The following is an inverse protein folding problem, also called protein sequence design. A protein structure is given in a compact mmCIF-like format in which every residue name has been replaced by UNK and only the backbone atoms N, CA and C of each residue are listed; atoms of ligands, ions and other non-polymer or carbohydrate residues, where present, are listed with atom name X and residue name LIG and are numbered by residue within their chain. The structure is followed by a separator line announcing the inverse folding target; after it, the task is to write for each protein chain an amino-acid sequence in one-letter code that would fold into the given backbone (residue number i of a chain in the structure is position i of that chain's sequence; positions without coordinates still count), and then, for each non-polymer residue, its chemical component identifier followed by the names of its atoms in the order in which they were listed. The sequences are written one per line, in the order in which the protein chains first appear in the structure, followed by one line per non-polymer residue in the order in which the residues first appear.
data_IF_679720355952
#
_entry.id   IF_679720355952
#
_cell.length_a   1.000
_cell.length_b   1.000
_cell.length_c   1.000
_cell.angle_alpha   90.00
_cell.angle_beta   90.00
_cell.angle_gamma   90.00
#
_symmetry.space_group_name_H-M   'P 1'
#
loop_
_entity.id
_entity.type
_entity.pdbx_description
1 polymer ?
#
# COMPACT_ATOMS: atom_id res chain seq x y z
N UNK A 1 27.48 14.90 42.10
CA UNK A 1 26.76 15.50 40.52
C UNK A 1 25.47 16.37 40.82
N UNK A 2 25.22 17.70 41.23
CA UNK A 2 24.35 18.30 41.09
C UNK A 2 23.37 19.09 39.80
N UNK A 3 21.94 19.25 40.10
CA UNK A 3 21.58 19.47 38.49
C UNK A 3 21.77 20.54 37.98
N UNK A 4 22.77 21.37 38.45
CA UNK A 4 23.45 22.62 37.48
C UNK A 4 24.51 22.05 36.59
N UNK A 5 25.54 20.73 37.12
CA UNK A 5 26.38 20.61 36.55
C UNK A 5 25.61 19.33 35.48
N UNK A 6 24.52 18.71 35.60
CA UNK A 6 23.77 18.17 34.66
C UNK A 6 23.68 19.00 33.33
N UNK A 7 22.61 20.17 33.71
CA UNK A 7 21.99 21.22 33.11
C UNK A 7 23.27 21.67 31.94
N UNK A 8 24.50 21.70 32.86
CA UNK A 8 25.90 22.40 32.01
C UNK A 8 26.60 21.74 30.91
N UNK A 9 26.55 20.20 30.92
CA UNK A 9 26.89 19.06 30.64
C UNK A 9 25.68 18.94 29.26
N UNK A 10 24.51 19.24 29.54
CA UNK A 10 23.67 18.87 28.16
C UNK A 10 23.65 19.95 27.14
N UNK A 11 24.05 21.70 27.85
CA UNK A 11 23.97 22.50 26.88
C UNK A 11 25.07 22.12 26.22
N UNK A 12 26.26 21.29 26.56
CA UNK A 12 27.23 21.32 25.98
C UNK A 12 27.46 20.10 25.13
N UNK A 13 26.31 19.34 24.84
CA UNK A 13 25.99 18.57 24.03
C UNK A 13 25.92 19.18 22.64
N UNK A 14 26.62 19.57 21.76
CA UNK A 14 26.91 20.05 20.05
C UNK A 14 26.78 19.08 19.81
N UNK A 15 25.52 18.10 18.67
CA UNK A 15 25.71 17.48 17.69
C UNK A 15 26.44 18.04 16.65
N UNK A 16 28.05 17.53 16.67
CA UNK A 16 29.26 18.04 15.24
C UNK A 16 28.80 16.80 14.20
N UNK A 17 28.79 17.28 13.02
CA UNK A 17 28.41 16.79 12.10
C UNK A 17 28.16 14.86 11.66
N UNK A 18 29.43 14.53 12.08
CA UNK A 18 29.35 13.48 12.33
C UNK A 18 30.24 12.45 13.93
N UNK A 19 29.66 12.25 14.91
CA UNK A 19 30.50 11.78 16.19
C UNK A 19 30.85 10.09 15.80
N UNK A 20 32.56 10.55 15.63
CA UNK A 20 33.49 8.95 15.69
C UNK A 20 33.37 8.49 14.43
N UNK A 21 33.90 7.21 14.20
CA UNK A 21 34.08 6.91 12.79
C UNK A 21 32.80 5.82 12.35
N UNK A 22 32.62 5.66 10.78
CA UNK A 22 31.86 5.20 10.19
C UNK A 22 32.25 3.46 10.47
N UNK A 23 31.63 3.03 11.31
CA UNK A 23 32.22 1.70 11.63
C UNK A 23 30.64 0.58 10.99
N UNK A 24 31.73 -0.26 9.86
CA UNK A 24 30.57 -1.47 9.11
C UNK A 24 29.67 -2.78 9.42
N UNK A 25 28.73 -2.41 9.74
CA UNK A 25 27.69 -3.65 10.01
C UNK A 25 28.42 -5.00 9.90
N UNK A 26 28.98 -6.05 10.18
CA UNK A 26 29.01 -7.35 9.76
C UNK A 26 27.87 -7.78 8.66
N UNK A 27 27.93 -8.47 7.83
CA UNK A 27 26.78 -8.91 6.96
C UNK A 27 26.16 -9.84 7.90
N UNK A 28 26.92 -11.21 8.54
CA UNK A 28 25.79 -11.91 9.64
C UNK A 28 25.12 -11.39 10.54
N UNK A 29 25.14 -10.10 11.34
CA UNK A 29 24.64 -9.54 12.10
C UNK A 29 23.46 -8.99 11.20
N UNK A 30 23.31 -8.80 10.16
CA UNK A 30 22.30 -8.16 9.41
C UNK A 30 21.09 -8.92 9.09
N UNK A 31 21.28 -10.31 8.82
CA UNK A 31 20.49 -11.08 8.75
C UNK A 31 19.02 -11.12 8.84
N UNK A 32 18.99 -11.68 10.49
CA UNK A 32 17.96 -11.61 11.12
C UNK A 32 17.34 -10.41 11.33
N UNK A 33 17.43 -8.89 11.43
CA UNK A 33 17.20 -7.51 10.97
C UNK A 33 16.65 -7.64 9.68
N UNK A 34 16.82 -8.13 8.67
CA UNK A 34 16.49 -8.34 7.24
C UNK A 34 15.12 -9.24 6.87
N UNK A 35 15.65 -10.66 7.73
CA UNK A 35 14.35 -11.36 7.90
C UNK A 35 13.39 -10.91 8.79
N UNK A 36 13.64 -10.16 9.64
CA UNK A 36 12.52 -9.44 10.77
C UNK A 36 11.76 -8.68 9.45
N UNK A 37 12.43 -8.12 9.00
CA UNK A 37 12.22 -6.35 7.86
C UNK A 37 11.22 -7.37 6.71
N UNK A 38 11.19 -8.39 6.26
CA UNK A 38 10.96 -9.36 5.49
C UNK A 38 9.32 -9.43 6.03
N UNK A 39 8.84 -9.33 7.27
CA UNK A 39 8.00 -10.08 7.89
C UNK A 39 7.15 -8.61 8.56
N UNK A 40 7.44 -7.49 8.22
CA UNK A 40 6.88 -6.02 8.13
C UNK A 40 6.16 -5.82 7.54
N UNK A 41 4.96 -5.20 7.41
CA UNK A 41 4.01 -4.18 7.01
C UNK A 41 4.11 -2.83 7.95
N UNK A 42 4.41 -1.82 7.11
CA UNK A 42 3.79 -0.33 8.18
C UNK A 42 2.62 0.17 6.88
N UNK A 43 1.73 0.46 8.05
CA UNK A 43 0.53 1.28 7.73
C UNK A 43 -0.12 2.58 8.06
N UNK A 44 -0.42 3.59 6.68
CA UNK A 44 -1.08 4.59 7.29
C UNK A 44 -2.83 4.76 7.32
N UNK A 45 -3.12 5.15 8.11
CA UNK A 45 -4.99 5.45 7.55
C UNK A 45 -4.47 6.95 7.30
N UNK A 46 -5.23 7.03 5.76
CA UNK A 46 -5.66 8.12 5.68
C UNK A 46 -6.80 8.86 6.30
N UNK A 47 -6.83 9.69 7.31
CA UNK A 47 -7.90 10.26 8.31
C UNK A 47 -6.83 11.88 8.56
N UNK A 48 -7.88 12.42 8.68
CA UNK A 48 -7.69 13.98 9.14
C UNK A 48 -7.37 13.91 10.51
N UNK A 49 -8.56 12.94 10.95
CA UNK A 49 -8.71 12.39 12.80
C UNK A 49 -7.46 11.37 13.18
N UNK A 50 -7.13 11.13 14.63
CA UNK A 50 -6.41 10.33 15.19
C UNK A 50 -7.91 9.63 15.67
N UNK A 51 -7.46 8.60 14.71
CA UNK A 51 -8.19 7.01 14.92
C UNK A 51 -8.63 6.61 16.39
N UNK A 52 -9.43 5.60 16.95
CA UNK A 52 -9.78 4.87 18.23
C UNK A 52 -8.76 3.58 17.92
N UNK A 53 -7.85 3.64 18.66
CA UNK A 53 -6.63 2.48 18.45
C UNK A 53 -6.91 1.27 19.22
N UNK A 54 -7.95 0.90 20.26
CA UNK A 54 -8.35 0.14 20.34
C UNK A 54 -9.56 -0.81 19.25
N UNK A 55 -10.60 0.02 19.32
CA UNK A 55 -11.42 -0.11 17.68
C UNK A 55 -10.66 -0.47 16.66
N UNK A 56 -9.47 0.02 16.04
CA UNK A 56 -8.47 -0.12 15.11
C UNK A 56 -8.19 -1.61 15.45
N UNK A 57 -7.75 -1.71 16.57
CA UNK A 57 -6.74 -3.31 17.06
C UNK A 57 -8.13 -4.51 16.74
N UNK A 58 -8.83 -4.72 17.30
CA UNK A 58 -10.82 -5.01 17.22
C UNK A 58 -10.79 -5.50 15.40
N UNK A 59 -11.06 -4.32 14.85
CA UNK A 59 -11.11 -4.51 13.25
C UNK A 59 -10.03 -5.54 12.49
N UNK A 60 -8.66 -5.55 13.36
CA UNK A 60 -7.53 -5.90 12.29
C UNK A 60 -8.35 -7.48 12.11
N UNK A 61 -8.91 -8.06 13.48
CA UNK A 61 -9.75 -9.26 13.22
C UNK A 61 -10.39 -10.01 11.87
N UNK A 62 -10.46 -8.79 10.90
CA UNK A 62 -11.15 -8.90 9.59
C UNK A 62 -10.49 -9.80 8.55
N UNK A 63 -8.96 -9.65 8.97
CA UNK A 63 -7.59 -9.87 8.10
C UNK A 63 -7.51 -11.39 8.03
N UNK A 64 -8.24 -12.49 8.79
CA UNK A 64 -8.62 -13.23 9.41
C UNK A 64 -7.23 -14.49 9.22
N UNK A 65 -5.81 -13.54 9.78
CA UNK A 65 -4.64 -14.09 10.00
C UNK A 65 -4.43 -15.74 10.47
N UNK A 66 -3.81 -16.45 10.04
CA UNK A 66 -3.83 -17.54 11.20
C UNK A 66 -2.50 -17.52 12.19
N UNK A 67 -1.98 -16.41 12.09
CA UNK A 67 -1.10 -16.50 13.29
C UNK A 67 -1.68 -14.90 13.62
N UNK A 68 -1.61 -14.87 15.34
CA UNK A 68 -1.22 -13.31 15.88
C UNK A 68 -0.75 -12.83 15.05
N UNK A 69 -1.16 -11.31 15.06
CA UNK A 69 -0.24 -10.27 14.53
C UNK A 69 0.45 -9.01 15.53
N UNK A 70 1.54 -8.94 15.60
CA UNK A 70 1.86 -7.75 16.23
C UNK A 70 1.86 -6.26 16.05
N UNK A 71 1.04 -5.57 16.63
CA UNK A 71 0.80 -4.80 16.31
C UNK A 71 1.91 -3.29 16.92
N UNK A 72 2.06 -2.19 16.49
CA UNK A 72 2.69 -1.30 17.20
C UNK A 72 2.66 0.27 16.57
N UNK A 73 2.57 1.18 17.20
CA UNK A 73 1.99 2.51 17.16
C UNK A 73 3.31 3.32 16.49
N UNK A 74 3.71 3.56 15.56
CA UNK A 74 4.80 4.45 15.48
C UNK A 74 4.34 5.78 15.18
N UNK A 75 3.31 6.61 14.80
CA UNK A 75 3.23 7.90 14.95
C UNK A 75 1.91 8.64 14.73
N UNK A 76 0.93 9.31 15.40
CA UNK A 76 -0.14 9.30 14.73
C UNK A 76 -1.21 8.79 14.50
N UNK A 77 -1.27 7.80 13.10
CA UNK A 77 -2.20 7.02 11.94
C UNK A 77 -1.55 6.10 12.15
N UNK A 78 0.16 5.98 11.70
CA UNK A 78 1.02 4.86 11.18
C UNK A 78 0.95 4.14 12.32
N UNK A 79 0.77 2.64 11.80
CA UNK A 79 1.54 1.24 12.59
C UNK A 79 1.95 0.85 11.92
N UNK A 80 2.89 0.04 12.39
CA UNK A 80 3.27 -1.06 11.93
C UNK A 80 2.99 -2.67 12.66
N UNK A 81 3.03 -3.26 11.67
CA UNK A 81 2.83 -4.69 12.15
C UNK A 81 3.50 -6.10 11.38
N UNK A 82 3.84 -6.79 13.11
CA UNK A 82 4.40 -7.72 11.96
C UNK A 82 4.14 -8.93 12.57
N UNK A 83 4.17 -9.77 10.80
CA UNK A 83 3.56 -10.72 10.93
C UNK A 83 4.64 -12.10 11.65
N UNK A 84 3.98 -13.35 11.79
CA UNK A 84 4.87 -14.40 12.13
C UNK A 84 5.07 -15.53 10.74
N UNK A 85 4.58 -14.99 9.73
CA UNK A 85 4.69 -15.84 8.63
C UNK A 85 4.42 -15.05 7.50
N UNK A 86 4.68 -15.44 6.70
CA UNK A 86 4.89 -14.37 5.12
C UNK A 86 3.40 -14.79 4.14
N UNK A 87 3.26 -16.15 4.66
CA UNK A 87 1.16 -16.48 4.09
C UNK A 87 0.57 -15.29 4.44
N UNK A 88 0.46 -15.16 6.04
CA UNK A 88 -0.70 -13.97 6.46
C UNK A 88 -0.25 -12.47 6.23
N UNK A 89 1.21 -12.10 6.01
CA UNK A 89 1.29 -11.21 5.38
C UNK A 89 0.97 -10.94 4.01
N UNK A 90 1.58 -11.77 3.27
CA UNK A 90 0.80 -11.24 1.82
C UNK A 90 -0.80 -11.48 1.44
N UNK A 91 -1.25 -12.66 2.54
CA UNK A 91 -2.71 -12.52 2.72
C UNK A 91 -3.54 -11.02 2.66
N UNK A 92 -3.01 -10.53 3.46
CA UNK A 92 -3.48 -8.94 4.60
C UNK A 92 -2.65 -7.85 2.93
N UNK A 93 -1.82 -7.92 2.56
CA UNK A 93 -1.45 -6.88 1.69
C UNK A 93 -2.23 -7.04 0.31
N UNK A 94 -2.49 -8.58 0.00
CA UNK A 94 -3.40 -8.66 -1.10
C UNK A 94 -4.35 -8.98 -0.61
N UNK A 95 -5.02 -8.98 0.41
CA UNK A 95 -6.75 -8.67 0.56
C UNK A 95 -7.34 -7.48 0.04
N UNK A 96 -6.12 -6.30 0.19
CA UNK A 96 -6.44 -4.91 0.07
C UNK A 96 -7.90 -4.69 -0.76
N UNK A 97 -8.24 -2.98 -1.29
CA UNK A 97 -7.83 -2.51 0.02
C UNK A 97 -8.90 -2.63 0.80
N UNK A 98 -8.07 -2.12 2.35
CA UNK A 98 -8.63 -2.22 3.66
C UNK A 98 -8.98 -0.60 3.93
N UNK A 99 -10.38 -0.47 4.52
CA UNK A 99 -10.93 0.78 4.96
C UNK A 99 -11.50 0.79 6.61
N UNK A 100 -10.93 2.05 7.21
CA UNK A 100 -11.62 1.36 9.01
C UNK A 100 -12.00 3.20 9.24
N UNK A 101 -13.40 3.43 9.51
CA UNK A 101 -13.91 4.59 10.42
C UNK A 101 -13.61 5.83 9.04
N UNK A 102 -14.18 4.96 7.55
CA UNK A 102 -13.96 5.67 6.14
C UNK A 102 -12.41 6.27 6.04
N UNK A 103 -11.58 5.43 6.65
CA UNK A 103 -10.50 6.09 6.30
C UNK A 103 -9.72 5.30 5.14
N UNK A 104 -8.84 5.04 4.80
CA UNK A 104 -8.41 4.11 3.75
C UNK A 104 -6.81 3.97 4.24
N UNK A 105 -6.34 2.36 4.33
CA UNK A 105 -5.45 2.10 5.15
C UNK A 105 -4.38 2.02 3.66
N UNK A 106 -3.29 2.43 3.93
CA UNK A 106 -2.14 2.07 2.81
C UNK A 106 -1.21 1.56 3.62
N UNK A 107 -1.12 0.33 3.32
CA UNK A 107 0.00 -0.91 3.44
C UNK A 107 1.20 -0.57 2.61
N UNK A 108 2.46 -0.73 2.99
CA UNK A 108 3.72 -0.36 2.63
C UNK A 108 4.36 -1.93 3.19
N UNK A 109 5.69 -2.16 2.07
CA UNK A 109 6.47 -2.84 3.03
C UNK A 109 7.76 -2.08 3.17
N UNK A 110 8.41 -2.60 4.05
CA UNK A 110 9.36 -1.75 4.28
C UNK A 110 10.43 -1.85 3.80
N UNK A 111 11.37 -1.17 3.06
CA UNK A 111 12.62 -1.73 2.24
C UNK A 111 14.11 -1.21 2.75
N UNK A 112 14.71 -1.75 2.02
CA UNK A 112 16.62 -1.25 2.58
C UNK A 112 16.74 -1.55 3.97
N UNK A 113 17.23 0.00 4.90
CA UNK A 113 16.66 -0.16 6.00
C UNK A 113 15.77 0.06 6.87
N UNK A 114 14.52 -0.09 5.97
CA UNK A 114 13.39 0.02 7.00
C UNK A 114 12.92 1.56 7.56
N UNK A 115 13.01 2.36 6.63
CA UNK A 115 13.26 4.05 7.44
C UNK A 115 11.49 3.97 6.74
N UNK A 116 10.76 4.41 8.31
CA UNK A 116 9.44 4.80 8.28
C UNK A 116 9.47 6.31 7.83
N UNK A 117 10.09 7.05 7.71
CA UNK A 117 9.94 8.50 7.67
C UNK A 117 10.05 8.66 6.04
N UNK A 118 10.44 8.04 5.60
CA UNK A 118 10.82 7.77 4.09
C UNK A 118 9.78 7.04 3.58
N UNK A 119 8.98 6.97 3.68
CA UNK A 119 8.00 6.00 3.37
C UNK A 119 7.00 6.99 2.99
N UNK A 120 6.08 6.78 1.52
CA UNK A 120 5.33 8.08 0.87
C UNK A 120 3.51 7.63 1.68
N UNK A 121 3.17 5.99 1.53
CA UNK A 121 1.74 6.02 1.97
C UNK A 121 0.83 6.24 0.54
N UNK A 122 1.59 6.16 -0.48
CA UNK A 122 0.39 6.81 -1.71
C UNK A 122 0.09 5.99 -2.47
N UNK A 123 0.25 4.39 -2.27
CA UNK A 123 0.42 3.53 -3.24
C UNK A 123 -0.69 2.29 -2.54
N UNK A 124 -2.13 2.13 -3.29
CA UNK A 124 -3.11 1.44 -2.96
C UNK A 124 -3.64 0.09 -3.94
N UNK A 125 -3.82 -0.77 -3.68
CA UNK A 125 -4.29 -1.65 -5.16
C UNK A 125 -5.94 -1.75 -5.23
N UNK A 126 -6.22 -1.72 -5.90
CA UNK A 126 -7.82 -1.35 -6.46
C UNK A 126 -7.94 -2.25 -7.04
N UNK A 127 -9.38 -3.55 -6.69
CA UNK A 127 -10.12 -4.07 -8.07
C UNK A 127 -11.05 -2.56 -8.53
N UNK A 128 -11.32 -2.79 -9.97
CA UNK A 128 -11.57 -1.90 -10.77
C UNK A 128 -12.40 -2.41 -11.70
N UNK A 129 -13.64 -2.11 -12.18
CA UNK A 129 -14.61 -2.66 -12.88
C UNK A 129 -14.52 -1.88 -14.57
N UNK A 130 -14.00 -1.96 -15.63
CA UNK A 130 -13.97 -1.03 -16.84
C UNK A 130 -15.56 -1.34 -17.78
N UNK A 131 -16.30 -0.65 -17.49
CA UNK A 131 -17.56 -0.84 -18.28
C UNK A 131 -17.88 0.02 -19.45
N UNK A 132 -19.26 -0.53 -20.04
CA UNK A 132 -19.36 0.54 -21.34
C UNK A 132 -18.13 -0.09 -22.55
N UNK A 133 -17.26 -1.47 -22.69
CA UNK A 133 -16.62 -1.64 -23.58
C UNK A 133 -17.06 -2.28 -24.22
N UNK A 134 -16.99 -1.88 -25.73
CA UNK A 134 -17.28 -2.81 -27.11
C UNK A 134 -16.87 -4.14 -27.03
N UNK A 135 -17.80 -4.80 -27.55
CA UNK A 135 -17.70 -6.18 -28.30
C UNK A 135 -16.35 -6.70 -28.49
N UNK A 136 -15.64 -5.80 -29.58
CA UNK A 136 -14.71 -6.05 -30.02
C UNK A 136 -13.18 -6.21 -29.03
N UNK A 137 -13.68 -5.22 -28.03
CA UNK A 137 -12.40 -4.97 -27.19
C UNK A 137 -12.33 -5.86 -26.08
N UNK A 138 -13.61 -6.75 -26.28
CA UNK A 138 -13.30 -7.87 -24.48
C UNK A 138 -12.49 -9.59 -25.01
N UNK A 139 -11.10 -8.37 -25.31
CA UNK A 139 -10.07 -9.59 -25.30
C UNK A 139 -8.98 -9.06 -23.95
N UNK A 140 -8.03 -10.31 -23.34
CA UNK A 140 -7.15 -10.08 -22.45
C UNK A 140 -6.14 -8.83 -22.89
N UNK A 141 -5.74 -8.64 -24.51
CA UNK A 141 -4.91 -7.88 -24.76
C UNK A 141 -5.27 -6.57 -24.80
N UNK A 142 -6.57 -6.38 -24.89
CA UNK A 142 -7.38 -4.39 -24.83
C UNK A 142 -7.62 -4.64 -23.19
N UNK A 143 -8.08 -5.79 -22.37
CA UNK A 143 -8.13 -5.83 -20.74
C UNK A 143 -6.44 -5.12 -20.41
N UNK A 144 -5.14 -5.23 -20.94
CA UNK A 144 -4.21 -4.97 -20.59
C UNK A 144 -4.05 -3.58 -20.88
N UNK A 145 -4.15 -3.17 -22.05
CA UNK A 145 -4.17 -2.15 -22.92
C UNK A 145 -5.16 -0.92 -21.60
N UNK A 146 -6.24 -1.04 -21.79
CA UNK A 146 -7.04 -0.28 -20.98
C UNK A 146 -6.85 -0.34 -19.43
N UNK A 147 -6.10 -1.44 -19.09
CA UNK A 147 -5.46 -1.58 -16.98
C UNK A 147 -4.39 -0.65 -17.23
N UNK A 148 -3.36 -0.43 -18.10
CA UNK A 148 -1.97 0.13 -18.30
C UNK A 148 -2.45 1.80 -18.45
N UNK A 149 -3.72 2.04 -18.76
CA UNK A 149 -4.05 3.50 -19.04
C UNK A 149 -4.26 3.99 -17.40
N UNK A 150 -4.57 3.13 -16.28
CA UNK A 150 -4.93 3.42 -15.13
C UNK A 150 -3.76 3.36 -14.53
N UNK A 151 -2.99 2.77 -14.53
CA UNK A 151 -1.67 2.47 -13.36
C UNK A 151 -1.14 1.42 -13.65
N UNK A 152 -0.31 1.05 -12.51
CA UNK A 152 0.74 -0.34 -12.96
C UNK A 152 -0.70 -1.34 -12.49
N UNK A 153 -0.25 -2.61 -13.34
CA UNK A 153 -1.64 -3.65 -13.24
C UNK A 153 -0.67 -4.64 -12.74
N UNK A 154 -1.81 -5.35 -11.41
CA UNK A 154 -1.51 -6.31 -11.03
C UNK A 154 -2.04 -7.40 -11.12
N UNK A 155 -3.30 -7.50 -11.86
CA UNK A 155 -3.84 -8.70 -12.32
C UNK A 155 -4.67 -7.93 -12.95
N UNK A 156 -5.64 -9.01 -14.15
CA UNK A 156 -6.72 -9.11 -15.04
C UNK A 156 -7.80 -10.15 -14.45
N UNK A 157 -9.07 -10.31 -13.88
CA UNK A 157 -10.05 -11.19 -14.27
C UNK A 157 -10.26 -11.59 -15.63
N UNK A 158 -9.87 -12.65 -15.51
CA UNK A 158 -9.78 -13.76 -16.82
C UNK A 158 -11.10 -14.22 -16.93
N UNK A 159 -11.45 -14.72 -16.00
CA UNK A 159 -12.25 -15.61 -15.29
C UNK A 159 -11.95 -17.14 -15.64
N UNK A 160 -12.25 -18.31 -15.80
CA UNK A 160 -12.23 -19.69 -15.91
C UNK A 160 -12.08 -19.60 -17.62
N UNK A 161 -12.53 -19.02 -18.04
CA UNK A 161 -12.78 -18.83 -19.87
C UNK A 161 -11.01 -19.11 -20.32
N UNK A 162 -10.33 -18.02 -19.75
CA UNK A 162 -9.50 -17.06 -20.01
C UNK A 162 -9.73 -16.20 -20.97
N UNK A 163 -10.69 -15.98 -21.04
CA UNK A 163 -11.04 -14.38 -21.83
C UNK A 163 -12.08 -13.73 -20.89
N UNK A 164 -11.47 -12.15 -21.86
CA UNK A 164 -12.43 -11.47 -20.87
C UNK A 164 -13.50 -11.26 -21.54
N UNK A 165 -14.75 -12.21 -21.17
CA UNK A 165 -16.16 -11.88 -21.44
C UNK A 165 -17.10 -11.69 -20.27
N UNK A 166 -17.83 -10.75 -21.02
CA UNK A 166 -18.88 -9.98 -19.68
C UNK A 166 -19.56 -8.83 -19.85
N UNK A 167 -19.82 -8.44 -18.60
CA UNK A 167 -20.16 -7.06 -18.95
C UNK A 167 -19.16 -5.99 -18.50
N UNK A 168 -18.33 -6.21 -18.09
CA UNK A 168 -16.85 -5.74 -18.03
C UNK A 168 -15.62 -6.20 -17.88
N UNK A 169 -14.82 -5.47 -17.66
CA UNK A 169 -13.43 -5.69 -17.54
C UNK A 169 -13.25 -5.54 -16.32
N UNK A 170 -12.75 -6.70 -15.43
CA UNK A 170 -12.34 -6.16 -14.12
C UNK A 170 -10.60 -6.61 -13.50
N UNK A 171 -9.95 -5.66 -13.55
CA UNK A 171 -8.52 -5.41 -13.24
C UNK A 171 -8.09 -5.01 -11.88
N UNK A 172 -7.27 -5.07 -11.09
CA UNK A 172 -6.24 -5.11 -10.04
C UNK A 172 -5.30 -4.14 -10.07
N UNK A 173 -4.96 -2.79 -9.77
CA UNK A 173 -4.50 -1.60 -10.53
C UNK A 173 -3.87 -0.73 -9.21
N UNK A 174 -2.66 -0.54 -9.18
CA UNK A 174 -2.00 -0.13 -8.33
C UNK A 174 -2.57 1.69 -8.86
N UNK A 175 -2.62 2.08 -7.59
CA UNK A 175 -3.51 3.48 -7.78
C UNK A 175 -2.25 4.90 -7.02
N UNK A 176 -2.19 5.15 -7.44
CA UNK A 176 -1.48 6.82 -6.61
C UNK A 176 -2.97 7.35 -5.90
N UNK A 177 -2.82 7.39 -4.77
CA UNK A 177 -3.81 8.16 -4.04
C UNK A 177 -4.01 9.75 -3.72
N UNK A 178 -2.61 10.09 -3.56
CA UNK A 178 -2.36 11.77 -3.55
C UNK A 178 -3.05 12.53 -5.01
N UNK A 179 -3.83 11.68 -6.03
CA UNK A 179 -4.16 12.29 -6.75
C UNK A 179 -5.66 11.96 -7.35
N UNK A 180 -6.73 12.59 -7.50
CA UNK A 180 -8.10 12.28 -7.87
C UNK A 180 -7.78 10.92 -8.80
N UNK A 181 -8.57 10.35 -8.27
CA UNK A 181 -9.11 8.31 -8.94
C UNK A 181 -9.76 9.24 -10.38
N UNK A 182 -9.41 8.72 -11.50
CA UNK A 182 -9.96 8.63 -12.51
C UNK A 182 -11.04 7.56 -12.63
N UNK A 183 -11.80 8.47 -13.36
CA UNK A 183 -13.71 8.15 -13.46
C UNK A 183 -13.98 7.60 -15.00
N UNK A 184 -13.25 8.15 -15.73
CA UNK A 184 -13.32 7.12 -17.17
C UNK A 184 -12.01 7.09 -18.02
N UNK A 185 -11.72 6.60 -19.45
CA UNK A 185 -10.89 5.85 -19.90
C UNK A 185 -11.71 6.57 -21.82
N UNK A 186 -10.74 7.27 -22.24
CA UNK A 186 -11.46 7.60 -23.62
C UNK A 186 -10.24 7.17 -24.45
N UNK A 187 -10.87 5.97 -25.49
CA UNK A 187 -10.64 5.68 -26.65
C UNK A 187 -10.70 5.65 -27.79
N UNK A 188 -9.91 5.71 -28.93
CA UNK A 188 -9.85 6.10 -30.11
C UNK A 188 -9.86 4.28 -30.56
N UNK A 189 -11.15 3.60 -30.80
CA UNK A 189 -11.13 2.44 -31.01
C UNK A 189 -10.70 1.61 -32.72
N UNK A 190 -11.44 2.91 -33.52
CA UNK A 190 -11.49 2.54 -34.78
C UNK A 190 -10.50 3.91 -35.61
N UNK A 191 -9.58 3.99 -35.30
CA UNK A 191 -8.63 5.29 -35.61
C UNK A 191 -9.44 6.26 -36.48
N UNK A 192 -10.88 6.08 -36.19
CA UNK A 192 -11.54 7.35 -37.09
C UNK A 192 -11.79 8.63 -36.31
N UNK A 193 -11.03 9.26 -35.50
CA UNK A 193 -11.13 10.18 -34.40
C UNK A 193 -12.20 10.03 -33.42
N UNK A 194 -13.35 9.22 -33.50
CA UNK A 194 -14.46 9.32 -32.88
C UNK A 194 -13.87 8.27 -31.55
N UNK A 195 -13.80 8.87 -29.91
CA UNK A 195 -13.80 8.37 -28.81
C UNK A 195 -15.18 7.69 -28.58
N UNK A 196 -14.69 6.41 -27.62
CA UNK A 196 -15.53 5.57 -26.77
C UNK A 196 -15.01 5.78 -25.51
N UNK A 197 -16.08 6.28 -24.28
CA UNK A 197 -16.01 6.32 -23.18
C UNK A 197 -16.42 5.58 -22.70
N UNK A 198 -15.57 4.88 -21.52
CA UNK A 198 -15.51 3.63 -20.72
C UNK A 198 -15.36 4.05 -18.91
N UNK A 199 -16.11 3.63 -18.19
CA UNK A 199 -16.42 3.82 -17.09
C UNK A 199 -15.70 3.05 -16.80
N UNK A 200 -15.00 3.62 -15.35
CA UNK A 200 -14.24 3.03 -14.06
C UNK A 200 -15.04 3.00 -12.84
N UNK A 201 -15.17 1.99 -12.55
CA UNK A 201 -15.91 1.90 -10.72
C UNK A 201 -14.74 1.01 -10.07
N UNK A 202 -14.30 1.71 -8.99
CA UNK A 202 -13.31 1.36 -7.77
C UNK A 202 -14.19 0.23 -7.15
N UNK A 203 -13.65 -0.76 -6.87
CA UNK A 203 -14.78 -1.88 -5.51
C UNK A 203 -14.26 -0.94 -4.35
N UNK A 204 -14.76 -0.98 -3.17
CA UNK A 204 -14.09 -1.54 -1.67
C UNK A 204 -13.32 0.36 -1.71
N UNK A 205 -13.86 1.58 -2.32
CA UNK A 205 -13.69 2.85 -1.76
C UNK A 205 -14.00 2.98 -0.33
N UNK A 206 -13.61 3.59 0.60
CA UNK A 206 -14.01 4.43 1.99
C UNK A 206 -15.35 5.06 1.44
#
# INVERSE_FOLDING_TARGET
MNAEEVVRLCEALLLKEKEGPLMPLRKNMKNDGERRLGLRLTCKLLSANMVNREAFCVFLRIWRTLECVDVEVINGNIFSFTFKNDRDRQHVLNGGPWSFDKALLVLEAPVGKGDIQGMQFNRVVFWIQIHNIPLLCMTSEIGQFLSGMIGEVKEIDIGKTGKCVGKYIRVRVVINVDVPLRRILRVDIMQDGKEIVMMLMYERLP
#
